data_IF_612770415747
#
_entry.id   IF_612770415747
#
_cell.length_a   1.000
_cell.length_b   1.000
_cell.length_c   1.000
_cell.angle_alpha   90.00
_cell.angle_beta   90.00
_cell.angle_gamma   90.00
#
_symmetry.space_group_name_H-M   'P 1'
#
loop_
_entity.id
_entity.type
_entity.pdbx_description
1 polymer ?
#
# COMPACT_ATOMS: atom_id res chain seq x y z
N UNK A 1 49.40 -11.62 -30.84
CA UNK A 1 49.22 -10.99 -29.64
C UNK A 1 49.52 -11.35 -27.86
N UNK A 2 50.35 -11.45 -27.10
CA UNK A 2 50.43 -12.36 -26.47
C UNK A 2 49.93 -12.58 -25.19
N UNK A 3 49.50 -13.22 -24.56
CA UNK A 3 48.98 -13.64 -23.05
C UNK A 3 49.64 -12.96 -22.28
N UNK A 4 48.51 -12.08 -21.43
CA UNK A 4 49.13 -11.66 -20.32
C UNK A 4 47.97 -12.43 -19.10
N UNK A 5 48.70 -13.54 -18.88
CA UNK A 5 47.98 -14.31 -17.85
C UNK A 5 48.87 -15.07 -16.91
N UNK A 6 49.57 -14.33 -16.54
CA UNK A 6 50.70 -14.83 -15.28
C UNK A 6 51.29 -13.43 -14.33
N UNK A 7 50.33 -13.28 -13.25
CA UNK A 7 50.85 -12.76 -12.38
C UNK A 7 49.93 -11.99 -10.74
N UNK A 8 48.75 -12.57 -11.30
CA UNK A 8 47.28 -11.89 -10.49
C UNK A 8 47.76 -13.02 -9.16
N UNK A 9 48.32 -14.30 -9.41
CA UNK A 9 48.07 -15.22 -8.40
C UNK A 9 49.08 -14.82 -6.87
N UNK A 10 50.45 -14.48 -8.01
CA UNK A 10 51.63 -14.88 -6.80
C UNK A 10 51.05 -13.22 -5.53
N UNK A 11 50.56 -12.40 -6.68
CA UNK A 11 50.23 -10.89 -6.05
C UNK A 11 49.59 -10.73 -5.29
N UNK A 12 48.31 -11.83 -5.45
CA UNK A 12 47.37 -12.34 -4.01
C UNK A 12 47.60 -12.76 -3.13
N UNK A 13 48.29 -14.05 -3.67
CA UNK A 13 48.78 -14.60 -2.63
C UNK A 13 49.87 -14.00 -1.43
N UNK A 14 51.14 -13.13 -2.10
CA UNK A 14 51.58 -12.18 -1.71
C UNK A 14 50.50 -11.03 -0.28
N UNK A 15 49.76 -10.47 -0.81
CA UNK A 15 49.00 -9.89 -0.85
C UNK A 15 47.85 -10.33 0.85
N UNK A 16 47.89 -11.80 0.61
CA UNK A 16 46.84 -12.18 1.54
C UNK A 16 47.91 -12.59 3.19
N UNK A 17 49.18 -13.16 2.51
CA UNK A 17 50.41 -13.28 3.54
C UNK A 17 50.47 -11.69 4.63
N UNK A 18 50.92 -11.41 3.25
CA UNK A 18 51.17 -9.26 4.28
C UNK A 18 49.95 -9.19 5.20
N UNK A 19 48.93 -9.35 4.67
CA UNK A 19 47.81 -9.10 5.49
C UNK A 19 47.67 -10.19 6.50
N UNK A 20 47.75 -11.32 6.87
CA UNK A 20 48.03 -12.40 7.65
C UNK A 20 49.71 -12.07 8.31
N UNK A 21 50.60 -11.61 8.27
CA UNK A 21 51.26 -11.20 9.20
C UNK A 21 51.27 -9.88 9.89
N UNK A 22 50.49 -8.71 9.15
CA UNK A 22 50.01 -7.59 10.14
C UNK A 22 48.95 -8.34 11.02
N UNK A 23 48.55 -8.88 10.57
CA UNK A 23 47.28 -8.83 11.66
C UNK A 23 47.62 -10.16 12.84
N UNK A 24 48.99 -10.71 12.24
CA UNK A 24 49.68 -11.48 13.56
C UNK A 24 50.68 -10.36 14.60
N UNK A 25 50.93 -9.62 13.50
CA UNK A 25 52.16 -8.36 14.52
C UNK A 25 51.38 -7.37 15.09
N UNK A 26 49.97 -7.37 14.98
CA UNK A 26 49.31 -6.12 15.44
C UNK A 26 48.73 -6.49 16.68
N UNK A 27 48.55 -7.84 16.74
CA UNK A 27 48.05 -8.43 18.05
C UNK A 27 46.38 -8.18 18.31
N UNK A 28 45.57 -7.92 17.40
CA UNK A 28 44.64 -7.58 17.01
C UNK A 28 43.63 -9.07 17.14
N UNK A 29 42.71 -8.70 18.25
CA UNK A 29 41.74 -10.42 19.01
C UNK A 29 40.99 -10.12 17.53
N UNK A 30 40.92 -11.26 16.92
CA UNK A 30 40.15 -11.84 15.70
C UNK A 30 38.40 -11.00 16.28
N UNK A 31 37.75 -11.51 17.28
CA UNK A 31 36.64 -10.82 17.58
C UNK A 31 36.55 -9.25 17.30
N UNK A 32 37.71 -8.48 17.42
CA UNK A 32 37.60 -7.01 16.91
C UNK A 32 37.18 -6.51 15.58
N UNK A 33 38.01 -7.63 14.78
CA UNK A 33 37.70 -7.34 13.06
C UNK A 33 36.10 -7.76 12.93
N UNK A 34 35.61 -8.81 13.69
CA UNK A 34 34.45 -9.42 13.49
C UNK A 34 33.39 -8.24 13.68
N UNK A 35 33.39 -7.82 15.12
CA UNK A 35 32.93 -6.93 15.65
C UNK A 35 32.71 -5.57 14.64
N UNK A 36 34.13 -4.96 14.30
CA UNK A 36 34.07 -4.08 13.24
C UNK A 36 33.33 -4.41 12.37
N UNK A 37 33.13 -4.98 11.79
CA UNK A 37 32.95 -5.73 10.23
C UNK A 37 30.95 -5.70 10.63
N UNK A 38 30.65 -6.36 12.02
CA UNK A 38 29.00 -5.73 12.21
C UNK A 38 28.67 -4.52 12.43
N UNK A 39 29.60 -3.50 12.80
CA UNK A 39 29.68 -2.44 13.11
C UNK A 39 29.28 -1.56 11.47
N UNK A 40 30.05 -1.83 10.87
CA UNK A 40 29.83 -0.95 9.35
C UNK A 40 28.45 -1.91 9.02
N UNK A 41 28.23 -3.04 8.91
CA UNK A 41 26.93 -3.44 8.36
C UNK A 41 25.69 -2.99 8.83
N UNK A 42 25.79 -2.80 10.48
CA UNK A 42 24.96 -1.75 10.99
C UNK A 42 24.79 -0.50 10.61
N UNK A 43 26.01 -0.02 10.33
CA UNK A 43 25.85 1.92 9.79
C UNK A 43 25.27 1.52 8.50
N UNK A 44 25.83 0.74 7.58
CA UNK A 44 25.05 0.38 6.25
C UNK A 44 23.63 0.43 5.91
N UNK A 45 22.93 -0.41 7.15
CA UNK A 45 21.57 -0.65 7.39
C UNK A 45 20.90 0.89 7.46
N UNK A 46 21.63 1.21 8.71
CA UNK A 46 20.72 2.79 9.46
C UNK A 46 20.98 3.71 8.23
N UNK A 47 22.24 3.52 7.95
CA UNK A 47 22.10 4.73 5.99
C UNK A 47 21.22 4.80 5.60
N UNK A 48 20.89 2.98 4.91
CA UNK A 48 19.66 3.03 3.88
C UNK A 48 18.43 3.56 4.60
N UNK A 49 18.10 3.06 5.64
CA UNK A 49 16.91 3.40 6.27
C UNK A 49 16.65 5.01 6.44
N UNK A 50 17.51 5.73 6.95
CA UNK A 50 17.73 7.03 6.65
C UNK A 50 17.47 7.85 5.63
N UNK A 51 18.17 7.01 4.68
CA UNK A 51 18.08 7.56 3.33
C UNK A 51 16.34 7.37 2.22
N UNK A 52 15.58 6.34 2.68
CA UNK A 52 14.48 5.83 2.32
C UNK A 52 13.57 6.65 3.24
N UNK A 53 13.79 7.04 4.70
CA UNK A 53 12.78 8.26 5.53
C UNK A 53 12.59 9.36 4.87
N UNK A 54 14.05 9.68 4.48
CA UNK A 54 14.44 11.23 3.82
C UNK A 54 13.44 11.45 2.86
N UNK A 55 14.00 10.30 1.98
CA UNK A 55 12.97 10.28 0.31
C UNK A 55 11.06 10.54 -0.10
N UNK A 56 11.15 9.34 1.35
CA UNK A 56 9.40 9.41 1.58
C UNK A 56 9.01 10.76 2.28
N UNK A 57 9.75 11.16 3.09
CA UNK A 57 9.43 12.47 3.39
C UNK A 57 8.97 13.63 2.20
N UNK A 58 10.05 13.29 1.43
CA UNK A 58 10.67 14.48 0.51
C UNK A 58 9.86 14.41 -0.54
N UNK A 59 9.01 13.24 -1.06
CA UNK A 59 7.89 12.81 -1.90
C UNK A 59 6.94 13.83 -1.58
N UNK A 60 6.33 13.97 -0.17
CA UNK A 60 5.38 14.47 0.26
C UNK A 60 5.44 16.39 0.12
N UNK A 61 6.48 16.55 0.80
CA UNK A 61 6.85 17.91 1.36
C UNK A 61 7.68 18.55 0.17
N UNK A 62 8.34 18.31 -0.84
CA UNK A 62 9.17 18.17 -1.85
C UNK A 62 7.92 18.45 -3.00
N UNK A 63 7.20 17.59 -3.32
CA UNK A 63 6.94 17.64 -5.06
C UNK A 63 6.21 18.55 -5.03
N UNK A 64 5.78 19.60 -4.54
CA UNK A 64 6.34 21.18 -5.14
C UNK A 64 7.57 21.46 -5.73
N UNK A 65 8.43 20.35 -6.12
CA UNK A 65 9.61 20.46 -6.30
C UNK A 65 9.98 21.56 -7.85
N UNK A 66 10.40 22.78 -7.26
CA UNK A 66 10.95 23.49 -8.18
C UNK A 66 12.06 23.29 -9.07
N UNK A 67 12.48 22.17 -9.50
CA UNK A 67 13.19 21.19 -10.47
C UNK A 67 12.53 21.85 -12.04
N UNK A 68 12.97 23.10 -12.49
CA UNK A 68 12.63 23.36 -13.86
C UNK A 68 12.52 22.30 -14.80
N UNK A 69 11.35 22.12 -15.53
CA UNK A 69 11.07 21.20 -16.02
C UNK A 69 10.84 19.61 -15.69
N UNK A 70 11.15 19.29 -15.01
CA UNK A 70 11.17 18.09 -14.71
C UNK A 70 10.29 17.17 -13.13
N UNK A 71 9.35 17.77 -12.33
CA UNK A 71 8.40 17.49 -11.62
C UNK A 71 7.04 17.06 -12.38
N UNK A 72 6.62 16.27 -11.64
CA UNK A 72 5.01 15.59 -11.68
C UNK A 72 4.03 16.67 -12.36
N UNK A 73 4.28 17.76 -11.26
CA UNK A 73 3.20 18.90 -11.73
C UNK A 73 3.34 19.71 -13.00
N UNK A 74 4.74 20.23 -13.16
CA UNK A 74 5.23 20.47 -14.77
C UNK A 74 4.62 19.14 -15.92
N UNK A 75 4.62 18.28 -15.77
CA UNK A 75 4.22 17.39 -16.55
C UNK A 75 2.87 17.05 -16.62
N UNK A 76 2.02 17.52 -15.54
CA UNK A 76 0.42 17.66 -15.44
C UNK A 76 -0.06 18.87 -15.98
N UNK A 77 0.67 19.95 -15.42
CA UNK A 77 0.45 20.86 -16.21
C UNK A 77 0.57 21.06 -17.73
N UNK A 78 1.66 20.75 -18.43
CA UNK A 78 1.67 20.36 -19.85
C UNK A 78 0.34 19.73 -20.52
N UNK A 79 -0.20 18.67 -20.16
CA UNK A 79 -1.47 17.71 -20.64
C UNK A 79 -2.13 18.88 -20.31
N UNK A 80 -3.02 19.37 -19.21
CA UNK A 80 -3.63 20.72 -19.30
C UNK A 80 -3.70 22.16 -19.79
N UNK A 81 -2.47 22.26 -19.93
CA UNK A 81 -2.23 23.95 -20.10
C UNK A 81 -2.79 25.19 -19.58
N UNK A 82 -2.81 24.58 -18.17
CA UNK A 82 -3.34 24.86 -16.84
C UNK A 82 -2.30 24.91 -16.04
N UNK A 83 -2.14 25.52 -15.18
CA UNK A 83 -1.49 25.62 -13.35
C UNK A 83 -2.38 24.41 -12.55
N UNK A 84 -1.42 23.62 -12.06
CA UNK A 84 -2.37 22.35 -11.44
C UNK A 84 -1.22 22.51 -9.98
N UNK A 85 -2.64 22.70 -9.18
CA UNK A 85 -2.25 22.39 -7.77
C UNK A 85 -3.10 21.10 -7.30
N UNK A 86 -1.96 20.20 -6.11
CA UNK A 86 -2.05 18.89 -5.63
C UNK A 86 -2.49 19.18 -4.32
N UNK A 87 -3.78 18.42 -4.04
CA UNK A 87 -3.83 18.89 -2.70
C UNK A 87 -3.78 16.82 -2.18
N UNK A 88 -2.91 16.53 -1.49
CA UNK A 88 -2.97 15.20 -0.61
C UNK A 88 -3.54 14.96 0.48
N UNK A 89 -4.35 13.84 0.22
CA UNK A 89 -4.89 13.78 1.79
C UNK A 89 -4.75 12.11 2.10
N UNK A 90 -3.78 12.34 3.42
CA UNK A 90 -3.41 10.82 4.40
C UNK A 90 -4.66 9.79 4.67
N UNK A 91 -4.19 8.77 4.48
CA UNK A 91 -5.66 7.66 5.32
C UNK A 91 -4.70 6.99 6.48
N UNK A 92 -5.15 7.26 7.41
CA UNK A 92 -4.78 6.57 8.68
C UNK A 92 -4.85 5.15 8.75
N UNK A 93 -5.90 4.51 7.73
CA UNK A 93 -6.14 3.13 7.76
C UNK A 93 -6.59 2.97 5.82
N UNK A 94 -6.24 1.68 5.65
CA UNK A 94 -6.62 1.41 3.87
C UNK A 94 -8.35 1.08 4.39
N UNK A 95 -8.66 0.65 4.89
CA UNK A 95 -10.52 0.55 4.79
C UNK A 95 -11.12 1.76 4.30
N UNK A 96 -10.83 2.72 4.38
CA UNK A 96 -11.71 4.02 4.45
C UNK A 96 -11.31 4.16 2.95
N UNK A 97 -11.02 4.15 1.80
CA UNK A 97 -10.60 3.83 1.11
C UNK A 97 -10.77 2.94 -0.20
N UNK A 98 -11.80 2.87 -0.79
CA UNK A 98 -12.10 1.69 -1.54
C UNK A 98 -10.98 1.29 -2.81
N UNK A 99 -10.39 2.00 -3.59
CA UNK A 99 -9.53 2.31 -4.74
C UNK A 99 -8.10 1.29 -4.09
N UNK A 100 -7.57 2.08 -2.73
CA UNK A 100 -6.77 1.83 -2.15
C UNK A 100 -6.99 0.43 -1.43
N UNK A 101 -7.62 0.15 -0.90
CA UNK A 101 -7.93 -1.30 -0.21
C UNK A 101 -7.90 -2.12 -1.25
N UNK A 102 -8.87 -2.25 -2.29
CA UNK A 102 -9.63 -2.99 -3.64
C UNK A 102 -7.70 -3.70 -4.03
N UNK A 103 -6.95 -2.52 -3.88
CA UNK A 103 -5.44 -2.36 -5.01
C UNK A 103 -4.56 -3.26 -3.97
N UNK A 104 -4.64 -2.88 -2.72
CA UNK A 104 -3.51 -3.55 -1.52
C UNK A 104 -4.47 -5.39 -1.73
N UNK A 105 -5.44 -5.79 -1.64
CA UNK A 105 -6.11 -7.24 -1.92
C UNK A 105 -5.45 -7.45 -2.90
N UNK A 106 -5.81 -7.10 -4.29
CA UNK A 106 -5.39 -7.77 -5.70
C UNK A 106 -4.16 -8.00 -5.68
N UNK A 107 -2.73 -6.88 -4.68
CA UNK A 107 -1.87 -7.11 -4.95
C UNK A 107 -1.13 -8.30 -4.13
N UNK A 108 -2.04 -9.13 -2.93
CA UNK A 108 -2.45 -10.04 -2.30
C UNK A 108 -2.70 -11.54 -2.88
N UNK A 109 -3.69 -11.03 -3.79
CA UNK A 109 -4.51 -12.14 -4.96
C UNK A 109 -3.25 -12.59 -5.86
N UNK A 110 -2.57 -11.63 -6.43
CA UNK A 110 -1.10 -11.67 -7.46
C UNK A 110 -0.53 -12.87 -7.11
N UNK A 111 -0.23 -12.89 -5.67
CA UNK A 111 0.53 -14.09 -5.20
C UNK A 111 0.24 -15.62 -5.38
N UNK A 112 0.18 -16.40 -5.80
CA UNK A 112 -0.23 -17.96 -6.17
C UNK A 112 -0.51 -19.12 -5.04
N UNK A 113 0.87 -18.09 -4.12
CA UNK A 113 0.68 -19.02 -2.69
C UNK A 113 -0.27 -18.71 -1.90
N UNK A 114 -1.00 -17.69 -1.84
CA UNK A 114 -2.11 -17.18 -1.55
C UNK A 114 -3.50 -17.62 -2.01
N UNK A 115 -4.53 -18.65 -1.11
CA UNK A 115 -5.95 -18.83 -1.57
C UNK A 115 -6.84 -17.77 -1.30
N UNK A 116 -7.03 -17.65 -3.01
CA UNK A 116 -7.87 -16.29 -2.91
C UNK A 116 -9.23 -16.15 -1.47
N UNK A 117 -9.82 -17.49 -1.13
CA UNK A 117 -10.84 -17.23 0.07
C UNK A 117 -10.00 -16.88 1.58
N UNK A 118 -8.89 -17.01 1.21
CA UNK A 118 -8.12 -16.65 2.79
C UNK A 118 -7.42 -15.47 3.07
N UNK A 119 -7.61 -14.99 1.37
CA UNK A 119 -7.04 -13.30 1.25
C UNK A 119 -8.35 -12.49 1.83
N UNK A 120 -9.14 -12.67 1.03
CA UNK A 120 -10.41 -12.23 0.85
C UNK A 120 -11.10 -11.79 2.39
N UNK A 121 -11.50 -13.60 3.54
CA UNK A 121 -11.67 -13.37 4.29
C UNK A 121 -10.68 -12.51 5.78
N UNK A 122 -9.26 -12.72 5.23
CA UNK A 122 -8.26 -11.49 6.23
C UNK A 122 -8.87 -10.33 6.28
N UNK A 123 -9.00 -9.46 4.44
CA UNK A 123 -9.15 -8.43 4.59
C UNK A 123 -10.45 -8.16 5.12
N UNK A 124 -11.48 -8.97 5.21
CA UNK A 124 -12.67 -7.81 5.85
C UNK A 124 -12.66 -8.40 7.02
N UNK A 125 -12.45 -9.41 7.74
CA UNK A 125 -12.65 -9.69 9.35
C UNK A 125 -11.27 -9.45 10.19
N UNK A 126 -10.40 -9.21 9.56
CA UNK A 126 -9.13 -8.20 10.27
C UNK A 126 -8.50 -7.13 10.15
N UNK A 127 -9.18 -6.57 8.52
CA UNK A 127 -8.80 -4.88 8.03
C UNK A 127 -9.34 -4.56 8.72
N UNK A 128 -11.18 -4.22 8.90
CA UNK A 128 -12.58 -3.09 8.68
C UNK A 128 -12.51 -3.58 10.11
N UNK A 129 -12.82 -2.71 10.48
CA UNK A 129 -13.58 -2.14 11.91
C UNK A 129 -14.67 -1.60 12.04
N UNK A 130 -15.75 -2.70 11.99
CA UNK A 130 -17.27 -2.10 11.69
C UNK A 130 -17.83 -2.00 12.75
N UNK A 131 -18.70 -1.33 12.87
CA UNK A 131 -19.52 -0.92 14.72
C UNK A 131 -20.62 -1.77 14.56
N UNK A 132 -21.85 -1.59 15.69
CA UNK A 132 -22.47 -2.45 16.15
C UNK A 132 -23.56 -1.77 15.07
N UNK A 133 -25.05 -2.24 15.14
CA UNK A 133 -26.08 -1.97 14.07
C UNK A 133 -26.41 -0.74 14.98
N UNK A 134 -26.68 -1.00 16.34
CA UNK A 134 -27.42 -0.03 16.93
C UNK A 134 -26.99 1.45 16.54
N UNK A 135 -25.21 0.90 17.03
CA UNK A 135 -24.38 2.30 16.95
C UNK A 135 -24.71 3.37 16.01
N UNK A 136 -24.81 2.62 14.50
CA UNK A 136 -25.03 3.29 13.49
C UNK A 136 -26.02 4.01 13.15
N UNK A 137 -27.34 3.04 13.74
CA UNK A 137 -28.48 3.93 13.87
C UNK A 137 -29.03 5.54 14.63
N UNK A 138 -28.15 5.35 15.78
CA UNK A 138 -28.18 6.30 17.05
C UNK A 138 -26.92 7.73 16.25
N UNK A 139 -26.44 7.45 15.54
CA UNK A 139 -24.95 8.41 15.47
C UNK A 139 -25.77 9.61 14.88
N UNK A 140 -27.21 10.04 14.52
CA UNK A 140 -27.82 11.01 14.08
C UNK A 140 -29.11 12.06 14.37
N UNK A 141 -28.91 11.68 15.51
CA UNK A 141 -30.27 11.90 16.49
C UNK A 141 -30.19 13.42 17.05
N UNK A 142 -28.97 14.20 17.08
CA UNK A 142 -28.72 15.59 17.57
C UNK A 142 -28.16 16.45 16.72
N UNK A 143 -29.00 17.10 15.80
CA UNK A 143 -28.86 18.16 15.04
C UNK A 143 -29.01 19.67 15.59
N UNK A 144 -27.57 20.35 16.17
CA UNK A 144 -27.79 21.27 16.27
C UNK A 144 -27.35 22.25 15.00
N UNK A 145 -27.81 23.16 15.23
CA UNK A 145 -27.17 24.20 14.19
C UNK A 145 -25.65 23.92 14.05
N UNK A 146 -25.57 24.01 12.59
CA UNK A 146 -23.97 23.93 12.15
C UNK A 146 -22.81 25.01 13.08
N UNK A 147 -22.19 24.74 13.79
CA UNK A 147 -20.94 25.37 14.74
C UNK A 147 -19.97 24.98 14.19
N UNK A 148 -18.38 25.95 14.32
CA UNK A 148 -17.30 25.58 14.41
C UNK A 148 -17.10 24.11 15.34
N UNK A 149 -17.45 24.09 16.23
CA UNK A 149 -17.25 22.98 17.43
C UNK A 149 -17.90 21.87 16.86
N UNK A 150 -19.53 22.11 15.48
CA UNK A 150 -19.99 20.35 15.53
C UNK A 150 -19.75 20.65 14.06
N UNK A 151 -18.78 20.97 13.07
CA UNK A 151 -18.83 20.47 11.63
C UNK A 151 -18.60 18.84 11.68
N UNK A 152 -17.77 18.30 12.60
CA UNK A 152 -17.88 16.45 12.34
C UNK A 152 -18.48 15.70 12.13
N UNK A 153 -19.41 16.73 13.44
CA UNK A 153 -20.74 15.84 14.08
C UNK A 153 -21.74 16.25 12.85
N UNK A 154 -21.59 17.28 12.05
CA UNK A 154 -22.63 17.17 10.85
C UNK A 154 -22.40 16.48 9.55
N UNK A 155 -20.65 16.23 9.68
CA UNK A 155 -20.43 15.31 8.77
C UNK A 155 -21.15 13.96 8.28
N UNK A 156 -21.87 13.67 7.15
CA UNK A 156 -22.09 12.10 6.66
C UNK A 156 -21.23 11.05 6.86
N UNK A 157 -21.41 9.81 6.77
CA UNK A 157 -21.01 8.92 6.59
C UNK A 157 -19.10 9.16 7.14
N UNK A 158 -19.27 8.72 8.30
CA UNK A 158 -17.82 9.15 8.89
C UNK A 158 -17.55 7.56 9.30
N UNK A 159 -18.36 6.68 9.09
CA UNK A 159 -18.06 5.30 9.94
C UNK A 159 -18.69 4.37 8.80
N UNK A 160 -17.74 3.18 8.56
CA UNK A 160 -17.64 2.30 7.41
C UNK A 160 -18.77 0.98 8.45
N UNK A 161 -19.90 1.14 7.65
CA UNK A 161 -20.97 0.35 7.45
C UNK A 161 -20.90 -1.48 7.59
N UNK A 162 -19.80 -1.11 6.17
CA UNK A 162 -19.48 -2.55 5.35
C UNK A 162 -18.90 -2.62 4.65
N UNK A 163 -18.23 -3.77 3.91
CA UNK A 163 -16.99 -3.73 2.88
C UNK A 163 -17.73 -5.22 2.14
N UNK A 164 -17.51 -4.84 0.67
CA UNK A 164 -17.87 -6.10 -0.10
C UNK A 164 -16.32 -6.62 -1.21
N UNK A 165 -15.84 -7.90 -1.18
CA UNK A 165 -15.26 -7.99 -2.43
C UNK A 165 -15.68 -9.07 -2.54
N UNK A 166 -15.30 -8.69 -4.08
CA UNK A 166 -15.51 -10.28 -5.17
C UNK A 166 -14.77 -9.93 -6.07
N UNK A 167 -14.09 -11.70 -6.40
CA UNK A 167 -12.65 -11.74 -7.05
C UNK A 167 -13.40 -12.66 -8.18
N UNK A 168 -12.92 -12.52 -9.24
CA UNK A 168 -13.35 -13.10 -10.30
C UNK A 168 -11.79 -13.61 -11.23
N UNK A 169 -12.07 -14.72 -12.16
CA UNK A 169 -11.47 -14.81 -12.97
C UNK A 169 -10.32 -16.27 -12.38
N UNK A 170 -8.76 -16.08 -13.17
CA UNK A 170 -7.91 -17.42 -13.52
C UNK A 170 -6.94 -17.36 -12.01
N UNK A 171 -7.80 -17.48 -10.74
CA UNK A 171 -7.51 -17.43 -9.29
C UNK A 171 -6.85 -18.87 -8.43
N UNK A 172 -6.46 -20.06 -9.65
CA UNK A 172 -6.84 -21.13 -9.26
C UNK A 172 -4.88 -21.63 -9.51
N UNK A 173 -4.45 -22.12 -8.57
CA UNK A 173 -3.07 -21.99 -7.55
C UNK A 173 -1.99 -22.77 -8.61
N UNK A 174 -2.39 -23.94 -9.30
CA UNK A 174 -1.91 -25.24 -10.14
C UNK A 174 -1.52 -24.41 -11.31
N UNK A 175 -0.85 -24.85 -12.34
CA UNK A 175 -0.21 -24.22 -13.22
C UNK A 175 -1.04 -25.04 -14.47
N UNK A 176 -2.23 -24.60 -14.44
CA UNK A 176 -3.16 -25.66 -15.26
C UNK A 176 -4.02 -25.18 -16.37
N UNK A 177 -4.79 -25.06 -17.51
CA UNK A 177 -5.69 -24.75 -18.20
C UNK A 177 -7.44 -25.03 -17.77
N UNK A 178 -7.55 -24.33 -16.41
CA UNK A 178 -8.52 -24.29 -15.90
C UNK A 178 -9.79 -23.29 -16.34
N UNK A 179 -10.51 -23.49 -15.90
CA UNK A 179 -11.84 -22.48 -15.82
C UNK A 179 -11.53 -21.34 -14.66
N UNK A 180 -12.46 -20.25 -15.03
CA UNK A 180 -12.37 -19.10 -14.01
C UNK A 180 -12.91 -19.66 -12.82
N UNK A 181 -12.57 -19.40 -11.75
CA UNK A 181 -13.24 -18.95 -10.20
C UNK A 181 -13.40 -17.65 -9.83
N UNK A 182 -14.90 -17.95 -9.14
CA UNK A 182 -15.54 -16.80 -8.64
C UNK A 182 -15.73 -17.16 -6.96
N UNK A 183 -14.99 -15.87 -5.99
CA UNK A 183 -15.06 -15.72 -4.76
C UNK A 183 -15.66 -14.54 -4.33
N UNK A 184 -16.52 -14.40 -3.25
CA UNK A 184 -17.12 -13.12 -3.18
C UNK A 184 -16.72 -13.21 -1.04
N UNK A 185 -16.58 -12.17 -0.48
CA UNK A 185 -16.83 -12.15 0.96
C UNK A 185 -17.07 -10.92 1.28
N UNK A 186 -18.09 -10.77 2.44
CA UNK A 186 -19.29 -9.47 2.93
C UNK A 186 -19.21 -9.43 4.34
N UNK A 187 -18.41 -8.16 4.43
CA UNK A 187 -18.88 -7.53 6.27
C UNK A 187 -20.01 -6.38 6.39
N UNK A 188 -21.02 -6.73 7.31
CA UNK A 188 -21.73 -5.18 7.63
C UNK A 188 -22.93 -5.21 6.13
N UNK A 189 -23.05 -3.89 6.12
CA UNK A 189 -23.94 -3.58 5.46
C UNK A 189 -23.64 -2.40 4.43
N UNK A 190 -24.24 -2.17 2.75
CA UNK A 190 -23.56 -1.60 1.96
C UNK A 190 -24.89 -0.36 1.81
N UNK A 191 -26.08 -1.33 2.68
CA UNK A 191 -27.21 0.08 2.65
C UNK A 191 -27.21 1.13 3.41
N UNK A 192 -27.76 2.51 2.86
CA UNK A 192 -28.02 3.75 3.23
C UNK A 192 -28.61 3.26 4.35
N UNK A 193 -28.03 3.58 5.76
CA UNK A 193 -28.85 3.21 7.12
C UNK A 193 -30.63 4.43 7.15
N UNK A 194 -30.14 5.32 7.13
CA UNK A 194 -30.96 6.76 7.39
C UNK A 194 -31.92 6.40 6.55
N UNK A 195 -31.77 6.33 5.06
CA UNK A 195 -32.48 6.10 4.14
C UNK A 195 -33.42 4.91 4.27
N UNK A 196 -32.92 4.23 4.44
CA UNK A 196 -33.40 2.45 4.60
C UNK A 196 -34.10 2.06 6.22
N UNK A 197 -33.55 2.97 6.88
CA UNK A 197 -34.50 2.26 8.58
C UNK A 197 -35.19 3.62 8.95
N UNK A 198 -34.32 4.87 8.50
CA UNK A 198 -34.61 6.05 9.21
C UNK A 198 -35.64 6.82 8.48
N UNK A 199 -36.25 6.37 6.93
CA UNK A 199 -37.10 6.90 6.20
C UNK A 199 -36.58 8.31 5.77
N UNK A 200 -35.48 8.53 6.23
CA UNK A 200 -35.11 10.00 5.90
C UNK A 200 -34.55 10.15 4.54
N UNK A 201 -34.71 10.92 3.72
CA UNK A 201 -34.58 11.34 2.19
C UNK A 201 -33.11 11.69 1.82
N UNK A 202 -32.49 11.37 0.40
CA UNK A 202 -31.32 10.45 0.13
C UNK A 202 -31.01 11.09 -1.21
N UNK A 203 -29.76 11.51 -1.09
CA UNK A 203 -28.97 11.99 -2.38
C UNK A 203 -28.44 10.96 -3.05
N UNK A 204 -29.02 10.27 -4.25
CA UNK A 204 -27.71 9.80 -5.62
C UNK A 204 -27.22 10.55 -6.00
N UNK A 205 -26.08 10.28 -6.35
CA UNK A 205 -25.11 10.66 -7.24
C UNK A 205 -25.60 9.85 -8.82
N UNK A 206 -25.26 10.81 -9.70
CA UNK A 206 -25.49 10.51 -11.28
C UNK A 206 -26.80 9.69 -11.64
N UNK A 207 -27.44 9.90 -10.55
CA UNK A 207 -28.85 9.67 -10.85
C UNK A 207 -29.23 8.00 -10.12
N UNK A 208 -28.53 7.23 -9.80
CA UNK A 208 -28.75 5.67 -9.90
C UNK A 208 -27.56 5.05 -8.90
N UNK A 209 -26.23 6.22 -8.46
CA UNK A 209 -25.47 5.30 -7.16
C UNK A 209 -25.63 5.86 -6.20
N UNK A 210 -25.51 5.29 -5.03
CA UNK A 210 -25.46 5.98 -3.86
C UNK A 210 -24.49 6.61 -3.12
N UNK A 211 -24.88 7.58 -2.28
CA UNK A 211 -24.06 8.21 -2.17
C UNK A 211 -22.95 7.77 -0.92
N UNK A 212 -23.55 7.07 -0.58
CA UNK A 212 -22.57 6.72 0.77
C UNK A 212 -21.95 5.39 0.73
N UNK A 213 -21.82 5.03 -0.90
CA UNK A 213 -20.76 3.09 -1.28
C UNK A 213 -19.86 4.03 -2.22
N UNK A 214 -18.37 3.32 -1.76
CA UNK A 214 -17.56 3.79 -2.92
C UNK A 214 -17.84 2.37 -3.68
N UNK A 215 -17.50 2.12 -5.11
CA UNK A 215 -17.37 1.11 -5.99
C UNK A 215 -16.18 0.83 -6.80
N UNK A 216 -15.42 0.23 -6.52
CA UNK A 216 -13.91 -0.07 -7.25
C UNK A 216 -13.43 -1.28 -8.27
N UNK A 217 -13.49 -1.00 -9.45
CA UNK A 217 -12.90 -2.54 -10.30
C UNK A 217 -11.50 -2.66 -10.87
N UNK A 218 -11.08 -3.27 -9.81
CA UNK A 218 -9.34 -3.52 -10.46
C UNK A 218 -8.80 -5.03 -10.93
N UNK A 219 -8.40 -4.95 -12.08
CA UNK A 219 -8.07 -5.66 -13.45
C UNK A 219 -6.71 -6.25 -12.98
N UNK A 220 -5.85 -7.13 -12.90
CA UNK A 220 -5.11 -7.72 -12.21
C UNK A 220 -4.61 -9.19 -13.00
N UNK A 221 -3.26 -9.54 -12.81
CA UNK A 221 -2.98 -10.74 -13.48
C UNK A 221 -1.93 -11.46 -12.81
N UNK A 222 -2.49 -12.81 -12.79
CA UNK A 222 -1.45 -14.34 -12.43
C UNK A 222 -0.42 -14.83 -13.25
N UNK A 223 0.19 -15.54 -13.01
CA UNK A 223 0.81 -16.81 -14.02
C UNK A 223 -0.12 -17.83 -15.03
N UNK A 224 -1.15 -17.52 -14.09
CA UNK A 224 -2.23 -18.42 -15.04
C UNK A 224 -3.53 -17.56 -16.16
N UNK A 225 -3.23 -16.86 -15.46
CA UNK A 225 -4.27 -15.84 -16.61
C UNK A 225 -4.62 -14.23 -15.65
N UNK A 226 -5.98 -13.90 -16.32
CA UNK A 226 -6.17 -12.36 -15.97
C UNK A 226 -7.01 -12.79 -14.98
N UNK A 227 -7.32 -12.01 -13.92
CA UNK A 227 -8.52 -11.85 -12.64
C UNK A 227 -9.27 -10.28 -12.64
N UNK A 228 -10.11 -10.41 -12.17
CA UNK A 228 -10.92 -9.08 -11.76
C UNK A 228 -11.12 -8.92 -10.43
N UNK A 229 -10.89 -7.62 -9.42
CA UNK A 229 -11.40 -7.76 -8.04
C UNK A 229 -12.75 -6.44 -8.35
N UNK A 230 -13.45 -6.82 -7.38
CA UNK A 230 -14.58 -5.97 -7.09
C UNK A 230 -14.39 -5.69 -5.85
N UNK A 231 -14.39 -3.96 -5.33
CA UNK A 231 -13.89 -3.79 -4.02
C UNK A 231 -15.48 -2.65 -3.36
#
# INVERSE_FOLDING_TARGET
MAFFKTNNNLIRYFLVNLRRKYLKLSNIPTYNIRLLKKLVRLQKILFNSLKLLNFNKSKFNSLNLNLRNFGLISLIEKLYNKKVEINLVELRSIHLNSDVFSSAVALKLRDRKNKAVRVLRKAILQMVRIPDLHTLITFDDNIEAMNKNNIINTIKQQVVSGVRFEASGRLTRRLTAMRAVFKYRYAGSLKNIRSSFNNKSSTMLRGYAKSNVQYTLINSKTRNGTFGLKG
#
